data_IF_794819895348
#
_entry.id   IF_794819895348
#
_cell.length_a   1.000
_cell.length_b   1.000
_cell.length_c   1.000
_cell.angle_alpha   90.00
_cell.angle_beta   90.00
_cell.angle_gamma   90.00
#
_symmetry.space_group_name_H-M   'P 1'
#
loop_
_entity.id
_entity.type
_entity.pdbx_description
1 polymer ?
#
# COMPACT_ATOMS: atom_id res chain seq x y z
N UNK A 1 12.70 -3.97 1.31
CA UNK A 1 11.61 -4.44 2.63
C UNK A 1 10.27 -4.65 1.95
N UNK A 2 9.99 -5.98 2.32
CA UNK A 2 8.34 -6.20 1.79
C UNK A 2 7.51 -5.38 2.14
N UNK A 3 6.08 -4.86 1.72
CA UNK A 3 5.17 -4.13 2.25
C UNK A 3 3.73 -5.03 2.07
N UNK A 4 2.95 -4.68 2.91
CA UNK A 4 1.20 -6.17 2.70
C UNK A 4 0.55 -5.07 2.37
N UNK A 5 -0.52 -5.26 1.94
CA UNK A 5 -1.88 -4.56 1.07
C UNK A 5 -2.49 -5.42 0.31
N UNK A 6 -3.77 -4.83 0.02
CA UNK A 6 -5.00 -5.85 -0.36
C UNK A 6 -4.64 -5.37 -2.07
N UNK A 7 -5.40 -6.96 -2.90
CA UNK A 7 -5.19 -6.89 -4.22
C UNK A 7 -6.63 -7.03 -4.46
N UNK A 8 -7.60 -6.10 -5.56
CA UNK A 8 -8.71 -6.37 -5.77
C UNK A 8 -9.24 -6.19 -7.43
N UNK A 9 -9.85 -7.06 -7.76
CA UNK A 9 -10.20 -6.59 -9.30
C UNK A 9 -11.14 -5.77 -9.52
N UNK A 10 -10.26 -4.95 -10.82
CA UNK A 10 -10.78 -3.80 -11.61
C UNK A 10 -11.00 -3.95 -12.75
N UNK A 11 -12.05 -3.07 -13.81
CA UNK A 11 -11.97 -3.35 -15.54
C UNK A 11 -11.16 -2.05 -15.72
N UNK A 12 -11.43 -2.04 -17.09
CA UNK A 12 -10.24 -0.77 -17.76
C UNK A 12 -10.96 0.50 -17.22
N UNK A 13 -12.62 0.51 -17.02
CA UNK A 13 -13.01 1.82 -17.02
C UNK A 13 -12.30 2.42 -15.36
N UNK A 14 -12.75 1.35 -14.33
CA UNK A 14 -12.01 1.63 -13.16
C UNK A 14 -10.62 1.95 -13.04
N UNK A 15 -10.01 1.17 -13.77
CA UNK A 15 -8.40 1.19 -14.24
C UNK A 15 -8.17 3.06 -14.21
N UNK A 16 -8.56 3.76 -15.37
CA UNK A 16 -8.78 4.69 -15.97
C UNK A 16 -9.01 5.96 -14.63
N UNK A 17 -10.08 5.70 -13.96
CA UNK A 17 -10.36 6.58 -13.11
C UNK A 17 -8.88 6.63 -11.70
N UNK A 18 -8.60 5.45 -11.39
CA UNK A 18 -7.39 5.33 -10.31
C UNK A 18 -6.40 6.16 -11.43
N UNK A 19 -5.69 5.65 -12.48
CA UNK A 19 -5.06 6.82 -13.18
C UNK A 19 -4.77 7.82 -12.79
N UNK A 20 -6.46 8.86 -13.40
CA UNK A 20 -6.80 10.02 -13.39
C UNK A 20 -6.50 10.37 -11.31
N UNK A 21 -7.27 9.72 -10.49
CA UNK A 21 -7.21 10.00 -9.08
C UNK A 21 -6.06 10.14 -8.92
N UNK A 22 -4.91 8.90 -9.10
CA UNK A 22 -3.78 9.33 -8.44
C UNK A 22 -2.40 10.18 -9.22
N UNK A 23 -2.91 10.71 -10.23
CA UNK A 23 -2.39 12.07 -10.80
C UNK A 23 -0.75 11.62 -11.00
N UNK A 24 -0.03 12.51 -9.84
CA UNK A 24 1.59 12.02 -10.38
C UNK A 24 2.35 11.02 -10.33
N UNK A 25 1.43 9.94 -9.54
CA UNK A 25 2.18 8.83 -9.16
C UNK A 25 1.98 7.90 -10.29
N UNK A 26 3.11 6.81 -10.44
CA UNK A 26 2.97 6.27 -11.36
C UNK A 26 2.75 4.77 -11.27
N UNK A 27 2.08 4.40 -12.44
CA UNK A 27 1.56 3.01 -12.17
C UNK A 27 2.42 1.49 -12.79
N UNK A 28 3.03 1.11 -11.89
CA UNK A 28 3.56 -0.20 -12.37
C UNK A 28 3.33 -1.12 -12.18
N UNK A 29 3.47 -2.38 -13.16
CA UNK A 29 2.92 -3.78 -12.92
C UNK A 29 3.87 -4.55 -12.52
N UNK A 30 3.47 -5.01 -11.33
CA UNK A 30 4.03 -5.52 -9.84
C UNK A 30 4.08 -7.36 -10.94
N UNK A 31 5.39 -8.24 -10.55
CA UNK A 31 5.65 -9.89 -11.15
C UNK A 31 5.02 -10.45 -9.94
N UNK A 32 4.36 -11.47 -10.24
CA UNK A 32 3.51 -12.18 -9.70
C UNK A 32 4.09 -12.99 -8.43
N UNK A 33 5.95 -13.09 -9.20
CA UNK A 33 6.84 -13.96 -8.40
C UNK A 33 7.19 -13.24 -6.75
N UNK A 34 7.20 -11.64 -6.90
CA UNK A 34 7.08 -10.64 -6.11
C UNK A 34 6.17 -10.71 -4.60
N UNK A 35 5.33 -11.50 -5.14
CA UNK A 35 4.08 -11.15 -4.53
C UNK A 35 3.82 -12.68 -3.30
N UNK A 36 3.42 -12.55 -2.31
CA UNK A 36 3.10 -13.64 -1.55
C UNK A 36 1.36 -13.94 -0.54
N UNK A 37 0.96 -14.50 -1.16
CA UNK A 37 -0.97 -14.90 -0.47
C UNK A 37 -0.68 -14.96 0.95
N UNK A 38 -1.55 -14.59 1.53
CA UNK A 38 -1.96 -15.09 2.78
C UNK A 38 -2.45 -15.76 2.91
N UNK A 39 -3.77 -16.22 1.85
CA UNK A 39 -4.57 -17.44 1.95
C UNK A 39 -4.95 -17.75 1.07
N UNK A 40 -5.18 -17.20 -0.06
CA UNK A 40 -4.98 -17.28 -1.30
C UNK A 40 -4.22 -17.56 -2.51
N UNK A 41 -4.46 -18.16 -3.34
CA UNK A 41 -3.32 -18.52 -5.14
C UNK A 41 -3.88 -16.92 -5.51
N UNK A 42 -3.27 -16.47 -5.99
CA UNK A 42 -2.90 -14.99 -7.35
C UNK A 42 -2.90 -15.63 -8.36
N UNK A 43 -4.18 -15.30 -9.13
CA UNK A 43 -4.28 -15.56 -10.66
C UNK A 43 -3.41 -14.53 -11.24
N UNK A 44 -2.21 -15.65 -11.52
CA UNK A 44 -1.13 -15.05 -12.47
C UNK A 44 -1.70 -14.73 -14.03
N UNK A 45 -2.78 -15.23 -14.38
CA UNK A 45 -3.01 -14.60 -15.69
C UNK A 45 -3.33 -13.32 -15.97
N UNK A 46 -4.08 -12.34 -14.91
CA UNK A 46 -4.03 -11.33 -14.76
C UNK A 46 -2.91 -10.47 -14.07
N UNK A 47 -2.88 -9.18 -14.85
CA UNK A 47 -1.38 -8.15 -14.49
C UNK A 47 -2.04 -7.77 -13.19
N UNK A 48 -0.74 -7.29 -12.59
CA UNK A 48 -1.38 -6.81 -11.09
C UNK A 48 -0.04 -5.10 -11.15
N UNK A 49 -1.36 -4.55 -10.79
CA UNK A 49 -0.46 -3.01 -10.58
C UNK A 49 -0.52 -2.38 -8.93
N UNK A 50 -0.08 -1.70 -8.81
CA UNK A 50 0.76 -0.83 -7.92
C UNK A 50 0.68 0.78 -8.66
N UNK A 51 0.56 1.95 -7.63
CA UNK A 51 1.25 3.25 -7.71
C UNK A 51 2.26 3.81 -6.63
N UNK A 52 3.17 4.02 -7.58
CA UNK A 52 4.20 4.55 -6.58
C UNK A 52 4.12 6.33 -6.58
N UNK A 53 4.87 6.69 -6.07
CA UNK A 53 5.19 8.41 -6.04
C UNK A 53 6.61 8.41 -6.91
N UNK A 54 6.60 9.49 -7.65
CA UNK A 54 7.91 10.19 -8.50
C UNK A 54 8.58 10.15 -7.45
N UNK A 55 10.01 9.95 -8.17
CA UNK A 55 11.23 9.77 -6.98
C UNK A 55 11.11 11.38 -6.50
N UNK A 56 11.29 11.63 -5.30
CA UNK A 56 12.10 12.82 -4.49
C UNK A 56 12.63 12.72 -3.63
N UNK A 57 13.98 13.91 -3.29
CA UNK A 57 14.72 14.02 -2.92
C UNK A 57 14.19 13.62 -1.20
N UNK A 58 14.57 12.76 -0.50
CA UNK A 58 14.59 12.31 0.76
C UNK A 58 14.38 13.65 1.82
N UNK A 59 13.31 13.97 2.27
CA UNK A 59 14.04 14.99 3.50
C UNK A 59 13.93 15.00 4.62
N UNK A 60 15.07 14.87 5.40
CA UNK A 60 15.51 14.35 6.44
C UNK A 60 15.47 15.92 7.62
N UNK A 61 15.34 16.88 6.84
CA UNK A 61 15.07 18.24 7.61
C UNK A 61 13.52 18.43 7.77
N UNK A 62 12.78 17.84 7.36
CA UNK A 62 10.98 18.09 7.32
C UNK A 62 10.63 18.25 8.97
N UNK A 63 10.22 18.78 9.60
CA UNK A 63 9.54 19.36 10.69
C UNK A 63 8.01 18.88 10.81
N UNK A 64 7.51 18.71 9.73
CA UNK A 64 5.69 18.83 8.97
C UNK A 64 5.12 17.54 10.24
N UNK A 65 4.65 17.91 10.80
CA UNK A 65 3.88 16.36 11.74
C UNK A 65 2.76 15.70 10.96
N UNK A 66 2.93 13.94 10.83
CA UNK A 66 2.14 13.61 10.33
C UNK A 66 0.94 13.37 10.85
N UNK A 67 -0.13 13.55 9.95
CA UNK A 67 -1.21 13.44 10.33
C UNK A 67 -2.05 12.67 11.69
N UNK A 68 -2.32 12.72 12.81
CA UNK A 68 -2.51 11.36 13.53
C UNK A 68 -3.82 10.55 13.19
N UNK A 69 -5.01 11.02 12.75
CA UNK A 69 -6.01 10.61 12.66
C UNK A 69 -5.64 9.73 11.53
N UNK A 70 -4.80 10.11 10.23
CA UNK A 70 -4.84 9.57 9.17
C UNK A 70 -3.87 8.50 10.03
N UNK A 71 -3.09 8.22 10.60
CA UNK A 71 -2.39 7.13 10.72
C UNK A 71 -3.53 6.25 11.42
N UNK A 72 -4.31 6.65 12.31
CA UNK A 72 -5.12 6.25 13.01
C UNK A 72 -6.07 4.90 12.03
N UNK A 73 -6.45 5.99 10.84
CA UNK A 73 -7.35 5.06 10.11
C UNK A 73 -6.75 3.88 9.16
N UNK A 74 -5.45 4.43 9.05
CA UNK A 74 -4.61 3.27 8.39
C UNK A 74 -4.70 1.71 9.26
N UNK A 75 -4.00 2.37 10.13
CA UNK A 75 -3.87 1.30 11.57
C UNK A 75 -4.99 0.57 11.49
N UNK A 76 -6.22 0.86 11.59
CA UNK A 76 -7.71 0.66 11.48
C UNK A 76 -8.17 -0.70 10.61
N UNK A 77 -7.96 0.02 9.45
CA UNK A 77 -8.00 -0.52 7.88
C UNK A 77 -6.84 -1.78 8.43
N UNK A 78 -5.76 -1.92 8.47
CA UNK A 78 -5.12 -3.05 9.07
C UNK A 78 -5.37 -4.24 9.89
N UNK A 79 -6.26 -3.70 10.72
CA UNK A 79 -6.69 -4.57 11.84
C UNK A 79 -7.29 -5.19 11.39
N UNK A 80 -8.58 -4.38 10.20
CA UNK A 80 -9.50 -5.78 9.69
C UNK A 80 -9.34 -6.70 9.17
N UNK A 81 -8.13 -6.79 8.74
CA UNK A 81 -7.54 -7.91 7.98
C UNK A 81 -6.71 -9.11 9.27
N UNK A 82 -7.32 -8.83 10.23
CA UNK A 82 -6.55 -9.58 11.09
C UNK A 82 -5.15 -9.09 11.98
N UNK A 83 -4.38 -10.01 12.97
CA UNK A 83 -3.72 -9.72 13.78
C UNK A 83 -2.42 -9.88 12.47
N UNK A 84 -2.20 -11.11 12.20
CA UNK A 84 -1.30 -11.56 11.60
C UNK A 84 -0.65 -10.07 10.35
N UNK A 85 -2.08 -9.61 9.46
CA UNK A 85 -1.89 -8.78 8.63
C UNK A 85 -1.45 -7.44 9.26
N UNK A 86 -2.01 -6.94 10.23
CA UNK A 86 -1.90 -6.01 10.94
C UNK A 86 -0.20 -5.82 11.52
N UNK A 87 0.19 -6.88 12.30
CA UNK A 87 1.84 -7.42 12.95
C UNK A 87 2.78 -6.92 11.66
N UNK A 88 2.42 -7.26 10.71
CA UNK A 88 3.48 -7.63 9.24
C UNK A 88 3.40 -6.36 8.82
N UNK A 89 2.35 -5.15 8.79
CA UNK A 89 1.77 -3.86 8.77
C UNK A 89 3.32 -3.08 9.74
N UNK A 90 2.84 -3.19 11.04
CA UNK A 90 3.78 -2.59 11.62
C UNK A 90 5.34 -3.03 11.61
N UNK A 91 5.77 -4.46 11.23
CA UNK A 91 7.32 -4.69 11.36
C UNK A 91 7.55 -4.18 10.27
N UNK A 92 6.92 -3.98 9.27
CA UNK A 92 7.31 -2.91 8.19
C UNK A 92 7.50 -1.74 7.51
N UNK A 93 7.03 -1.53 8.55
CA UNK A 93 6.64 0.29 8.66
C UNK A 93 7.58 1.02 9.39
N UNK A 94 8.61 1.87 8.62
CA UNK A 94 9.71 2.89 9.80
C UNK A 94 8.71 3.84 10.17
N UNK A 95 9.70 3.91 11.52
CA UNK A 95 8.90 5.74 12.09
C UNK A 95 7.21 5.68 12.40
N UNK A 96 6.48 4.39 12.79
CA UNK A 96 5.20 4.33 12.85
C UNK A 96 5.16 4.78 14.37
N UNK A 97 4.07 6.38 14.49
CA UNK A 97 3.87 6.13 15.64
C UNK A 97 2.94 5.28 16.06
N UNK A 98 3.49 5.40 17.82
CA UNK A 98 2.25 4.39 18.49
C UNK A 98 0.76 5.17 18.34
N UNK A 99 -0.11 4.00 18.32
CA UNK A 99 -1.07 4.97 18.27
C UNK A 99 -1.99 3.41 19.19
N UNK A 100 -2.94 4.15 20.22
CA UNK A 100 -3.54 4.07 21.08
C UNK A 100 -5.24 3.46 20.93
#
# INVERSE_FOLDING_TARGET
>A
MPINGVLFKVNEDQLKRFDKREGDNTRIRVPTKYIDSFDKTIDSSLPIYAYIPKPKPYCNKCTKPINYNYIQLVSDGFKEYGDAFYNLFVKTTQNLPKVN
#
